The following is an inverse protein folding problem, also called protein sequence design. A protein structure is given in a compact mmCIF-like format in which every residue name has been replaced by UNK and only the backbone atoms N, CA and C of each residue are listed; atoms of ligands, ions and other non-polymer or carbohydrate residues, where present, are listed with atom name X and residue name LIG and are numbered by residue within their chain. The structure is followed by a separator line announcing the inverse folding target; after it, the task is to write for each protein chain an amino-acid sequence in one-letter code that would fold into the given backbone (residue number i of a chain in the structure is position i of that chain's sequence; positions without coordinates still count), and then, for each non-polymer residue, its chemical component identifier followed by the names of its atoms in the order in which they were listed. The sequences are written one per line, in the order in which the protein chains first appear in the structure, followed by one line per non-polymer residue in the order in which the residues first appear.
data_IF_732367462630
#
_entry.id   IF_732367462630
#
_cell.length_a   1.000
_cell.length_b   1.000
_cell.length_c   1.000
_cell.angle_alpha   90.00
_cell.angle_beta   90.00
_cell.angle_gamma   90.00
#
_symmetry.space_group_name_H-M   'P 1'
#
loop_
_entity.id
_entity.type
_entity.pdbx_description
1 polymer ?
#
# COMPACT_ATOMS: atom_id res chain seq x y z
N UNK A 1 -9.92 10.98 24.45
CA UNK A 1 -9.08 10.64 24.25
C UNK A 1 -8.49 9.50 23.27
N UNK A 2 -8.13 9.62 22.22
CA UNK A 2 -8.02 8.23 21.00
C UNK A 2 -7.64 6.98 21.58
N UNK A 3 -8.11 6.21 21.55
CA UNK A 3 -8.04 4.48 22.38
C UNK A 3 -7.36 4.21 20.58
N UNK A 4 -5.89 3.98 20.91
CA UNK A 4 -5.18 3.19 20.24
C UNK A 4 -5.17 1.78 20.19
N UNK A 5 -6.09 1.34 19.15
CA UNK A 5 -5.92 -0.06 19.29
C UNK A 5 -5.07 -0.81 18.03
N UNK A 6 -3.92 -1.30 19.10
CA UNK A 6 -2.63 -2.55 18.07
C UNK A 6 -4.24 -3.48 17.43
N UNK A 7 -3.51 -3.26 16.05
CA UNK A 7 -3.97 -4.66 15.01
C UNK A 7 -3.07 -5.73 15.84
N UNK A 8 -3.97 -7.20 16.29
CA UNK A 8 -3.68 -8.30 16.84
C UNK A 8 -2.83 -8.77 15.34
N UNK A 9 -1.76 -9.54 15.80
CA UNK A 9 -1.12 -10.34 14.52
C UNK A 9 -1.47 -11.37 13.62
N UNK A 10 -2.53 -11.81 14.62
CA UNK A 10 -3.17 -12.95 13.76
C UNK A 10 -4.69 -12.28 12.89
N UNK A 11 -4.86 -10.99 13.13
CA UNK A 11 -5.42 -10.58 12.00
C UNK A 11 -4.86 -10.26 10.57
N UNK A 12 -3.61 -10.10 10.59
CA UNK A 12 -2.86 -9.78 9.45
C UNK A 12 -2.08 -11.32 8.94
N UNK A 13 -2.16 -12.39 10.06
CA UNK A 13 -1.66 -13.51 8.98
C UNK A 13 -2.56 -13.78 7.80
N UNK A 14 -1.94 -14.44 6.45
CA UNK A 14 -2.46 -14.69 5.57
C UNK A 14 -3.66 -15.76 5.52
N UNK A 15 -3.54 -16.42 6.77
CA UNK A 15 -5.35 -17.04 7.13
C UNK A 15 -6.18 -16.08 7.01
N UNK A 16 -6.43 -14.67 7.50
CA UNK A 16 -7.10 -14.04 7.93
C UNK A 16 -7.26 -13.39 6.50
N UNK A 17 -8.76 -13.90 5.85
CA UNK A 17 -9.15 -14.04 4.40
C UNK A 17 -9.83 -12.48 4.20
N UNK A 18 -10.22 -12.56 5.04
CA UNK A 18 -11.53 -10.74 4.88
C UNK A 18 -10.46 -9.36 5.14
N UNK A 19 -9.01 -9.64 6.04
CA UNK A 19 -8.32 -8.38 5.93
C UNK A 19 -7.89 -8.40 4.83
N UNK A 20 -7.29 -9.48 4.10
CA UNK A 20 -6.43 -9.15 3.18
C UNK A 20 -7.14 -9.41 1.56
N UNK A 21 -8.50 -9.33 2.07
CA UNK A 21 -9.12 -9.09 0.57
C UNK A 21 -9.83 -7.61 0.80
N UNK A 22 -10.14 -7.52 1.69
CA UNK A 22 -10.44 -5.89 1.63
C UNK A 22 -9.11 -4.95 1.37
N UNK A 23 -7.92 -5.38 2.29
CA UNK A 23 -7.00 -4.30 2.01
C UNK A 23 -6.81 -4.44 0.43
N UNK A 24 -6.21 -5.50 0.06
CA UNK A 24 -6.24 -5.37 -1.22
C UNK A 24 -6.86 -4.53 -2.38
N UNK A 25 -8.66 -4.92 -1.98
CA UNK A 25 -9.42 -4.24 -3.01
C UNK A 25 -9.08 -2.66 -2.80
N UNK A 26 -8.45 -1.82 -1.62
CA UNK A 26 -8.59 -0.67 -2.00
C UNK A 26 -7.20 -0.18 -2.68
N UNK A 27 -6.15 -1.40 -3.22
CA UNK A 27 -5.40 -0.92 -4.30
C UNK A 27 -5.80 -0.32 -5.25
N UNK A 28 -4.80 0.68 -6.40
CA UNK A 28 -5.39 1.28 -7.27
C UNK A 28 -4.86 0.34 -8.57
N UNK A 29 -4.92 -0.89 -8.47
CA UNK A 29 -4.92 -1.73 -9.65
C UNK A 29 -5.86 -1.99 -10.42
N UNK A 30 -5.48 -2.23 -11.63
CA UNK A 30 -6.56 -2.77 -12.58
C UNK A 30 -5.92 -3.70 -13.97
N UNK A 31 -7.11 -4.00 -14.56
CA UNK A 31 -6.88 -5.01 -15.48
C UNK A 31 -7.17 -4.06 -17.42
N UNK A 32 -6.13 -3.81 -17.51
CA UNK A 32 -5.76 -3.34 -19.06
C UNK A 32 -6.81 -3.44 -19.82
N UNK A 33 -6.87 -5.09 -20.22
CA UNK A 33 -7.59 -5.63 -21.48
C UNK A 33 -9.22 -5.50 -21.14
N UNK A 34 -9.49 -5.84 -19.92
CA UNK A 34 -11.29 -5.98 -19.43
C UNK A 34 -11.58 -4.31 -18.89
N UNK A 35 -10.83 -3.84 -18.55
CA UNK A 35 -11.06 -2.31 -18.41
C UNK A 35 -11.61 -2.15 -17.19
N UNK A 36 -11.59 -3.06 -16.05
CA UNK A 36 -11.70 -3.51 -14.65
C UNK A 36 -11.00 -2.79 -13.96
N UNK A 37 -11.79 -2.06 -12.68
CA UNK A 37 -10.86 -2.20 -11.16
C UNK A 37 -10.32 -3.09 -11.03
N UNK A 38 -9.42 -3.00 -10.05
CA UNK A 38 -8.61 -4.12 -8.88
C UNK A 38 -10.10 -4.65 -8.35
N UNK A 39 -11.10 -4.26 -7.91
CA UNK A 39 -12.03 -4.57 -7.04
C UNK A 39 -13.10 -5.42 -8.12
N UNK A 40 -13.51 -4.61 -8.75
CA UNK A 40 -13.75 -5.59 -10.21
C UNK A 40 -13.03 -6.97 -10.22
N UNK A 41 -11.78 -7.01 -10.23
CA UNK A 41 -11.57 -8.12 -10.43
C UNK A 41 -11.38 -8.99 -9.60
N UNK A 42 -11.22 -8.28 -8.19
CA UNK A 42 -11.55 -9.26 -7.36
C UNK A 42 -12.80 -10.22 -7.08
N UNK A 43 -13.99 -9.18 -7.53
CA UNK A 43 -15.29 -9.64 -7.55
C UNK A 43 -16.06 -10.41 -8.27
N UNK A 44 -15.56 -10.33 -9.66
CA UNK A 44 -16.26 -10.53 -10.87
C UNK A 44 -15.51 -11.66 -11.34
N UNK A 45 -13.96 -11.76 -11.23
CA UNK A 45 -13.46 -12.83 -12.10
C UNK A 45 -12.86 -13.76 -11.17
N UNK A 46 -12.31 -12.87 -9.71
CA UNK A 46 -11.77 -14.41 -8.79
C UNK A 46 -13.18 -14.91 -7.80
N UNK A 47 -14.20 -13.72 -7.69
CA UNK A 47 -15.68 -14.56 -7.46
C UNK A 47 -15.31 -14.80 -5.86
N UNK A 48 -14.80 -13.42 -4.94
CA UNK A 48 -14.60 -13.01 -4.06
C UNK A 48 -15.61 -12.01 -3.49
N UNK A 49 -16.57 -12.10 -2.58
CA UNK A 49 -17.76 -11.44 -2.23
C UNK A 49 -17.76 -10.62 -1.02
N UNK A 50 -17.21 -9.33 -0.81
CA UNK A 50 -17.62 -8.64 0.38
C UNK A 50 -18.98 -8.09 0.94
N UNK A 51 -20.23 -8.74 0.01
CA UNK A 51 -21.44 -8.46 0.97
C UNK A 51 -21.86 -9.47 1.38
N UNK A 52 -21.20 -10.45 1.57
CA UNK A 52 -21.60 -11.45 2.51
C UNK A 52 -21.26 -11.03 4.03
N UNK A 53 -22.87 -11.41 5.01
CA UNK A 53 -22.66 -11.36 6.52
C UNK A 53 -21.07 -11.11 7.19
N UNK A 54 -20.54 -12.32 6.93
CA UNK A 54 -18.94 -12.70 7.72
C UNK A 54 -18.42 -11.63 7.92
N UNK A 55 -18.50 -11.54 6.07
CA UNK A 55 -17.19 -10.18 5.90
C UNK A 55 -18.01 -9.02 6.72
N UNK A 56 -18.80 -8.63 6.78
CA UNK A 56 -19.32 -7.29 7.77
C UNK A 56 -19.35 -7.41 8.68
N UNK A 57 -19.77 -8.48 9.89
CA UNK A 57 -19.66 -8.80 10.84
C UNK A 57 -17.89 -8.85 11.67
N UNK A 58 -17.01 -9.39 10.35
CA UNK A 58 -15.27 -9.06 10.53
C UNK A 58 -15.34 -7.27 10.58
N UNK A 59 -15.29 -6.45 9.45
CA UNK A 59 -15.49 -5.46 9.45
C UNK A 59 -15.87 -4.39 10.23
N UNK A 60 -17.19 -4.76 11.36
CA UNK A 60 -17.59 -3.86 12.33
C UNK A 60 -16.79 -4.13 13.29
N UNK A 61 -16.39 -5.62 13.51
CA UNK A 61 -15.21 -5.73 14.59
C UNK A 61 -14.05 -5.19 14.65
N UNK A 62 -13.53 -5.53 13.15
CA UNK A 62 -12.09 -4.89 13.13
C UNK A 62 -11.87 -3.25 12.91
N UNK A 63 -13.07 -2.40 12.53
CA UNK A 63 -13.10 -1.23 12.62
C UNK A 63 -14.51 -0.87 12.89
N UNK A 64 -14.95 -0.69 14.55
CA UNK A 64 -16.00 -0.30 14.84
C UNK A 64 -16.16 1.69 14.17
N UNK A 65 -17.80 1.79 13.83
CA UNK A 65 -18.01 3.00 13.64
C UNK A 65 -18.03 4.36 14.67
N UNK A 66 -17.22 3.97 15.72
CA UNK A 66 -16.84 4.51 16.34
C UNK A 66 -15.79 6.16 15.95
N UNK A 67 -16.26 6.99 15.27
CA UNK A 67 -15.77 8.36 14.53
C UNK A 67 -14.61 8.77 14.66
N UNK A 68 -13.92 7.79 16.04
CA UNK A 68 -12.10 8.48 16.81
C UNK A 68 -11.38 7.24 16.66
N UNK A 69 -12.19 5.97 15.90
CA UNK A 69 -11.77 4.52 16.28
C UNK A 69 -10.61 4.08 15.09
N UNK A 70 -9.05 4.50 14.98
CA UNK A 70 -8.22 3.94 14.13
C UNK A 70 -7.30 2.80 14.97
N UNK A 71 -6.93 1.80 14.09
CA UNK A 71 -6.31 0.55 14.60
C UNK A 71 -4.89 0.47 14.06
N UNK A 72 -3.87 0.53 14.93
CA UNK A 72 -1.95 1.17 14.33
C UNK A 72 -1.43 -0.34 14.19
N UNK A 73 -1.01 -0.60 13.39
CA UNK A 73 0.06 -1.70 13.03
C UNK A 73 1.70 -0.77 12.91
N UNK A 74 2.35 -1.45 13.83
CA UNK A 74 3.73 -1.28 13.71
C UNK A 74 4.61 -2.07 13.45
N UNK A 75 5.80 -1.69 12.64
CA UNK A 75 7.01 -2.83 11.90
C UNK A 75 8.34 -1.76 12.02
N UNK A 76 9.09 -2.65 11.27
CA UNK A 76 10.56 -2.06 11.43
C UNK A 76 10.84 -2.65 10.03
N UNK A 77 11.34 -1.60 9.08
CA UNK A 77 11.62 -1.65 7.71
C UNK A 77 13.06 -1.80 7.86
N UNK A 78 13.87 -1.79 8.72
CA UNK A 78 15.14 -1.31 8.94
C UNK A 78 15.82 -0.98 10.21
N UNK A 79 17.17 -0.93 10.00
CA UNK A 79 17.84 -0.73 11.78
C UNK A 79 17.14 0.39 12.32
N UNK A 80 16.73 1.86 11.59
CA UNK A 80 16.01 3.11 11.49
C UNK A 80 15.03 3.82 11.01
N UNK A 81 14.71 2.44 10.77
CA UNK A 81 12.51 2.79 10.40
C UNK A 81 12.09 1.98 10.80
N UNK A 82 10.80 2.66 11.62
CA UNK A 82 9.86 2.44 11.94
C UNK A 82 8.53 2.63 11.10
N UNK A 83 7.46 1.77 10.85
CA UNK A 83 6.44 2.03 9.77
C UNK A 83 5.36 1.94 10.33
N UNK A 84 4.36 3.26 10.35
CA UNK A 84 3.49 3.25 11.11
C UNK A 84 2.14 3.03 10.03
N UNK A 85 0.99 1.55 10.26
CA UNK A 85 0.13 2.20 9.47
C UNK A 85 -1.20 2.31 10.71
N UNK A 86 -2.06 3.19 10.41
CA UNK A 86 -3.48 3.77 10.87
C UNK A 86 -4.15 2.89 9.97
N UNK A 87 -5.44 2.11 9.91
CA UNK A 87 -6.66 1.94 9.63
C UNK A 87 -7.61 2.29 10.10
N UNK A 88 -8.63 2.84 9.38
CA UNK A 88 -9.89 4.23 9.72
C UNK A 88 -10.69 3.26 8.90
N UNK A 89 -11.93 3.52 8.87
CA UNK A 89 -12.65 3.18 7.85
C UNK A 89 -13.06 3.78 6.56
N UNK A 90 -12.37 4.94 6.76
CA UNK A 90 -12.53 5.96 5.44
C UNK A 90 -11.05 6.06 4.86
N UNK A 91 -10.22 5.78 5.49
CA UNK A 91 -8.92 6.17 5.05
C UNK A 91 -7.51 4.88 5.94
N UNK A 92 -6.74 4.91 5.38
CA UNK A 92 -5.29 3.78 5.76
C UNK A 92 -4.46 4.69 5.64
N UNK A 93 -4.20 5.10 7.11
CA UNK A 93 -2.71 6.13 6.64
C UNK A 93 -1.14 5.80 7.12
N UNK A 94 -0.05 6.10 6.59
CA UNK A 94 1.40 5.17 6.51
C UNK A 94 2.19 6.77 7.01
N UNK A 95 3.17 6.38 7.76
CA UNK A 95 4.23 7.12 8.31
C UNK A 95 5.34 6.25 8.66
N UNK A 96 6.65 7.29 8.59
CA UNK A 96 8.04 6.49 8.78
C UNK A 96 8.57 7.16 10.02
N UNK A 97 8.93 6.99 10.94
CA UNK A 97 9.04 7.66 12.02
C UNK A 97 8.19 8.82 12.69
N UNK A 98 6.96 8.78 12.85
CA UNK A 98 6.13 9.85 12.71
C UNK A 98 5.83 10.75 11.78
N UNK A 99 6.66 10.80 10.74
CA UNK A 99 6.52 11.65 9.22
C UNK A 99 5.81 10.70 8.36
N UNK A 100 4.49 11.69 7.98
CA UNK A 100 3.65 10.77 6.72
C UNK A 100 4.14 10.66 5.86
N UNK A 101 3.69 9.48 4.97
CA UNK A 101 3.89 9.17 3.62
C UNK A 101 2.75 8.84 2.97
N UNK A 102 1.73 8.87 3.05
CA UNK A 102 0.83 8.98 1.75
C UNK A 102 -0.59 8.22 2.87
N UNK A 103 -1.29 7.70 2.28
CA UNK A 103 -2.65 7.59 2.73
C UNK A 103 -3.55 6.85 1.08
N UNK A 104 -4.29 5.36 2.05
CA UNK A 104 -5.47 5.12 0.46
C UNK A 104 -6.53 5.42 1.18
N UNK A 105 -7.15 6.15 0.49
CA UNK A 105 -8.51 7.15 0.81
C UNK A 105 -9.57 7.86 -0.36
N UNK A 106 -10.08 8.07 -0.77
CA UNK A 106 -10.80 9.22 -1.93
C UNK A 106 -9.66 9.92 -2.21
N UNK A 107 -9.16 10.89 -1.24
CA UNK A 107 -7.94 11.61 -1.86
C UNK A 107 -6.43 11.03 -1.38
N UNK A 108 -6.19 9.32 -2.15
CA UNK A 108 -5.09 9.10 -2.48
C UNK A 108 -4.04 9.87 -2.85
N UNK A 109 -3.02 9.76 -1.58
CA UNK A 109 -1.54 10.34 -2.31
C UNK A 109 -0.82 9.46 -1.54
N UNK A 110 0.78 9.09 -2.16
CA UNK A 110 1.69 8.28 -1.55
C UNK A 110 3.22 9.33 -2.02
N UNK A 111 3.98 8.79 -1.28
CA UNK A 111 5.56 9.28 -1.40
C UNK A 111 5.77 8.71 -2.27
N UNK A 112 5.35 7.23 -3.09
CA UNK A 112 6.28 6.15 -4.15
C UNK A 112 7.67 6.13 -3.68
N UNK A 113 7.94 5.33 -3.01
CA UNK A 113 9.16 4.21 -3.34
C UNK A 113 9.49 4.34 -4.65
N UNK A 114 11.36 4.80 -4.56
CA UNK A 114 11.55 3.97 -5.82
C UNK A 114 11.95 2.31 -5.63
N UNK A 115 11.86 1.71 -6.35
CA UNK A 115 12.25 -0.30 -6.10
C UNK A 115 13.33 -0.33 -5.38
N UNK A 116 14.43 -0.11 -6.06
CA UNK A 116 15.64 0.28 -4.73
C UNK A 116 15.23 0.67 -2.76
N UNK A 117 14.95 1.31 -2.48
CA UNK A 117 14.15 1.77 -1.48
C UNK A 117 13.37 0.60 -0.62
N UNK A 118 12.52 0.46 -1.58
CA UNK A 118 11.73 -0.38 -1.53
C UNK A 118 12.07 -1.78 -0.83
N UNK A 119 12.81 -2.68 -1.71
CA UNK A 119 13.80 -3.64 -2.01
C UNK A 119 14.70 -3.69 -0.58
N UNK A 120 15.09 -2.72 -0.47
CA UNK A 120 16.17 -2.35 0.29
C UNK A 120 16.02 -2.42 2.27
N UNK A 121 14.63 -1.99 2.26
CA UNK A 121 13.72 -2.52 3.40
C UNK A 121 13.54 -4.17 3.73
N UNK A 122 14.04 -4.37 5.34
CA UNK A 122 13.67 -5.60 5.53
C UNK A 122 12.60 -6.52 6.05
N UNK A 123 11.52 -6.03 4.73
CA UNK A 123 10.33 -6.72 5.19
C UNK A 123 9.74 -8.19 4.88
N UNK A 124 9.01 -8.65 6.30
CA UNK A 124 8.62 -9.98 5.53
C UNK A 124 7.78 -10.02 4.56
N UNK A 125 7.15 -10.95 4.28
CA UNK A 125 6.09 -11.09 3.19
C UNK A 125 4.57 -10.13 3.39
N UNK A 126 4.53 -10.68 4.84
CA UNK A 126 2.90 -9.63 5.58
C UNK A 126 3.17 -7.92 5.26
N UNK A 127 3.90 -7.68 5.85
CA UNK A 127 4.66 -6.26 5.60
C UNK A 127 5.23 -5.53 3.91
N UNK A 128 5.48 -6.23 2.96
CA UNK A 128 5.95 -6.02 2.27
C UNK A 128 4.36 -5.72 1.56
N UNK A 129 3.50 -6.86 1.16
CA UNK A 129 2.40 -6.45 0.77
C UNK A 129 1.43 -5.09 1.26
N UNK A 130 1.65 -4.49 2.93
CA UNK A 130 1.30 -3.65 3.48
C UNK A 130 1.68 -2.33 3.30
N UNK A 131 3.25 -2.38 2.83
CA UNK A 131 3.36 -1.21 2.15
C UNK A 131 3.52 -0.84 0.94
N UNK A 132 3.26 -2.22 -0.06
CA UNK A 132 3.19 -1.76 -1.34
C UNK A 132 2.51 -1.10 -2.25
N UNK A 133 1.22 -0.51 -1.77
CA UNK A 133 0.59 0.87 -2.02
C UNK A 133 1.60 2.22 -2.48
N UNK A 134 2.27 2.21 -1.48
CA UNK A 134 3.41 2.92 -1.76
C UNK A 134 4.59 2.82 -2.27
N UNK A 135 4.47 1.71 -3.28
CA UNK A 135 5.69 1.77 -4.48
C UNK A 135 5.43 2.44 -5.63
N UNK A 136 6.37 2.85 -6.46
CA UNK A 136 6.30 3.67 -8.10
C UNK A 136 7.26 2.77 -8.36
N UNK A 137 6.95 1.79 -9.78
CA UNK A 137 7.21 1.35 -10.36
C UNK A 137 7.89 1.61 -11.65
N UNK A 138 9.01 1.62 -12.26
CA UNK A 138 9.25 2.29 -13.39
C UNK A 138 9.23 1.31 -14.30
N UNK A 139 8.88 1.25 -15.67
CA UNK A 139 8.61 0.40 -16.93
C UNK A 139 9.39 -0.94 -17.04
N UNK A 140 10.58 -0.79 -16.92
CA UNK A 140 12.17 -1.78 -17.14
C UNK A 140 11.88 -2.37 -15.92
N UNK A 141 11.24 -2.36 -14.72
CA UNK A 141 11.36 -3.11 -13.21
C UNK A 141 10.04 -3.69 -13.09
N UNK A 142 9.04 -3.77 -14.31
CA UNK A 142 7.18 -4.56 -13.88
C UNK A 142 7.17 -5.47 -14.00
N UNK A 143 8.20 -6.47 -14.70
CA UNK A 143 8.33 -7.76 -14.59
C UNK A 143 9.14 -8.19 -13.49
N UNK A 144 9.73 -7.81 -12.95
CA UNK A 144 10.60 -7.86 -11.76
C UNK A 144 9.80 -7.76 -10.13
N UNK A 145 8.71 -6.83 -10.29
CA UNK A 145 7.96 -6.18 -9.26
C UNK A 145 6.83 -7.49 -9.51
N UNK A 146 6.23 -7.48 -10.58
CA UNK A 146 5.38 -8.54 -10.88
C UNK A 146 5.40 -10.05 -10.31
N UNK A 147 7.13 -10.27 -10.33
CA UNK A 147 7.01 -12.00 -9.77
C UNK A 147 7.19 -11.68 -8.36
N UNK A 148 7.68 -11.03 -7.89
CA UNK A 148 8.11 -10.66 -6.41
C UNK A 148 6.54 -10.70 -5.44
N UNK A 149 5.24 -9.55 -6.28
CA UNK A 149 3.81 -9.66 -5.38
C UNK A 149 3.46 -10.92 -5.81
N UNK A 150 3.48 -11.40 -6.63
CA UNK A 150 2.47 -13.05 -7.22
C UNK A 150 3.14 -13.61 -6.50
N UNK A 151 4.18 -14.08 -5.79
CA UNK A 151 4.78 -14.91 -4.92
C UNK A 151 4.52 -14.51 -3.12
N UNK A 152 4.36 -13.50 -2.97
CA UNK A 152 3.81 -13.28 -1.42
C UNK A 152 2.24 -13.53 -1.80
N UNK A 153 1.54 -13.14 -2.45
CA UNK A 153 -0.04 -13.66 -3.18
C UNK A 153 -0.44 -15.15 -2.86
N UNK A 154 0.69 -15.72 -3.30
CA UNK A 154 0.51 -17.13 -3.27
C UNK A 154 0.18 -17.89 -1.49
N UNK A 155 0.95 -16.85 -0.63
CA UNK A 155 0.19 -17.34 0.61
C UNK A 155 -1.47 -16.68 1.16
N UNK A 156 -1.81 -17.04 0.73
CA UNK A 156 -3.58 -16.12 0.64
C UNK A 156 -3.77 -16.74 -0.21
N UNK A 157 -5.00 -18.27 0.46
CA UNK A 157 -5.72 -19.32 -0.42
C UNK A 157 -6.38 -18.21 -1.50
N UNK A 158 -7.40 -17.57 -0.27
CA UNK A 158 -8.32 -16.71 -1.61
C UNK A 158 -8.06 -16.79 -3.28
N UNK A 159 -6.71 -16.30 -3.29
CA UNK A 159 -6.45 -16.09 -4.02
C UNK A 159 -5.56 -17.47 -5.04
N UNK A 160 -5.50 -18.52 -4.63
CA UNK A 160 -5.08 -19.25 -5.14
C UNK A 160 -5.18 -19.91 -6.88
N UNK A 161 -4.19 -19.79 -7.63
CA UNK A 161 -4.27 -20.11 -9.17
C UNK A 161 -4.84 -18.57 -9.95
N UNK A 162 -4.71 -17.66 -9.03
CA UNK A 162 -4.80 -16.40 -9.89
C UNK A 162 -3.37 -15.35 -9.25
N UNK A 163 -2.62 -15.43 -8.43
CA UNK A 163 -1.87 -14.79 -7.94
C UNK A 163 -0.74 -14.12 -9.39
N UNK A 164 -0.99 -14.77 -10.21
CA UNK A 164 -0.15 -14.07 -11.32
C UNK A 164 -0.92 -12.75 -12.09
N UNK A 165 -2.08 -13.14 -12.14
CA UNK A 165 -2.93 -12.44 -12.71
C UNK A 165 -3.38 -11.19 -11.73
N UNK A 166 -3.93 -11.49 -10.42
CA UNK A 166 -3.42 -9.96 -9.70
C UNK A 166 -2.33 -9.45 -9.62
N UNK A 167 -1.47 -10.04 -9.73
CA UNK A 167 -0.17 -9.70 -9.41
C UNK A 167 -0.29 -8.42 -11.00
N UNK A 168 -0.23 -9.06 -11.57
CA UNK A 168 -0.66 -7.75 -13.15
C UNK A 168 -1.26 -6.69 -12.84
N UNK A 169 -2.34 -7.15 -12.23
CA UNK A 169 -3.00 -5.99 -11.99
C UNK A 169 -3.16 -5.28 -10.98
N UNK A 170 -2.31 -5.36 -9.94
CA UNK A 170 -1.66 -4.80 -8.99
C UNK A 170 -0.60 -3.84 -9.69
N UNK A 171 0.32 -4.38 -10.25
CA UNK A 171 1.59 -3.61 -10.76
C UNK A 171 1.20 -2.54 -11.84
N UNK A 172 -0.27 -2.68 -12.66
CA UNK A 172 -0.60 -1.82 -13.25
C UNK A 172 -0.72 -0.20 -12.47
N UNK A 173 -1.70 -0.51 -11.32
CA UNK A 173 -1.67 0.75 -10.50
C UNK A 173 -0.45 1.18 -9.46
N UNK A 174 0.67 0.60 -9.83
CA UNK A 174 1.96 1.06 -9.07
C UNK A 174 3.34 1.70 -10.94
N UNK A 175 2.83 1.76 -11.53
CA UNK A 175 3.33 1.98 -13.15
C UNK A 175 3.39 3.66 -12.74
N UNK A 176 5.05 4.32 -12.77
CA UNK A 176 5.40 5.69 -12.58
C UNK A 176 4.66 5.97 -14.37
N UNK A 177 4.48 7.46 -14.17
CA UNK A 177 4.47 7.49 -15.74
C UNK A 177 5.88 8.22 -16.63
N UNK A 178 6.71 8.61 -15.67
CA UNK A 178 8.00 8.85 -15.70
C UNK A 178 8.84 8.87 -14.88
N UNK A 179 10.18 8.17 -15.03
CA UNK A 179 11.37 8.07 -14.04
C UNK A 179 11.25 9.16 -13.19
N UNK A 180 11.66 8.61 -11.71
CA UNK A 180 12.61 9.13 -11.05
C UNK A 180 13.58 9.86 -11.07
N UNK A 181 14.03 11.22 -10.55
CA UNK A 181 14.63 12.06 -10.80
C UNK A 181 15.58 12.46 -9.43
N UNK A 182 16.94 12.92 -9.85
CA UNK A 182 17.18 13.63 -8.53
C UNK A 182 17.29 15.02 -8.66
N UNK A 183 16.77 15.41 -7.60
CA UNK A 183 16.61 16.89 -7.26
C UNK A 183 18.06 17.67 -6.55
N UNK A 184 18.63 18.31 -6.64
CA UNK A 184 19.83 18.99 -6.04
C UNK A 184 19.39 19.23 -4.59
N UNK A 185 18.50 19.95 -4.38
CA UNK A 185 17.85 20.61 -2.87
C UNK A 185 17.32 19.68 -1.73
N UNK A 186 16.21 18.64 -2.43
CA UNK A 186 16.04 17.51 -1.74
C UNK A 186 16.21 16.32 -1.80
N UNK A 187 16.34 15.59 -2.96
CA UNK A 187 16.85 13.95 -3.34
C UNK A 187 16.07 13.91 -4.12
N UNK A 188 15.54 12.50 -4.32
CA UNK A 188 15.20 11.35 -5.39
C UNK A 188 13.58 12.22 -5.32
N UNK A 189 12.91 12.68 -6.43
CA UNK A 189 11.74 13.53 -6.56
C UNK A 189 10.96 12.42 -7.54
N UNK A 190 9.53 12.77 -8.08
CA UNK A 190 8.95 12.49 -9.29
C UNK A 190 7.42 13.13 -9.75
N UNK A 191 7.32 12.94 -11.19
CA UNK A 191 5.93 13.56 -11.57
C UNK A 191 4.88 13.31 -11.37
N UNK A 192 4.50 12.52 -10.73
CA UNK A 192 3.59 11.73 -10.47
C UNK A 192 2.32 12.41 -10.02
N UNK A 193 1.43 12.46 -10.22
CA UNK A 193 -0.06 12.40 -9.92
C UNK A 193 0.04 12.22 -8.51
N UNK A 194 -0.80 12.67 -7.52
CA UNK A 194 -0.74 12.26 -6.25
C UNK A 194 0.64 11.87 -4.90
N UNK A 195 1.72 12.74 -6.00
CA UNK A 195 3.02 11.79 -5.27
C UNK A 195 3.21 12.89 -4.59
N UNK A 196 3.42 12.74 -3.20
CA UNK A 196 4.04 13.92 -2.24
C UNK A 196 5.51 14.40 -2.72
N UNK A 197 6.21 13.37 -3.28
CA UNK A 197 7.62 13.46 -3.87
C UNK A 197 7.19 14.65 -5.13
N UNK A 198 6.36 14.85 -5.40
CA UNK A 198 6.26 16.10 -6.49
C UNK A 198 6.66 17.59 -6.56
N UNK A 199 7.57 17.92 -6.03
CA UNK A 199 7.66 19.51 -5.65
C UNK A 199 7.01 20.08 -7.13
N UNK A 200 6.75 20.29 -7.98
CA UNK A 200 6.08 20.85 -8.98
C UNK A 200 4.60 21.18 -8.79
N UNK A 201 4.39 20.38 -8.19
CA UNK A 201 2.57 20.55 -7.70
C UNK A 201 2.46 20.70 -6.26
N UNK A 202 3.20 20.42 -5.16
CA UNK A 202 3.60 20.72 -3.69
C UNK A 202 4.80 21.29 -3.32
N UNK A 203 5.24 22.67 -3.59
CA UNK A 203 6.47 22.94 -3.42
C UNK A 203 6.31 23.46 -2.44
N UNK A 204 5.43 23.46 -1.11
CA UNK A 204 5.45 23.41 0.39
C UNK A 204 5.92 22.38 1.23
N UNK A 205 6.38 21.63 0.41
CA UNK A 205 6.55 19.87 0.91
C UNK A 205 8.43 20.17 0.86
N UNK A 206 9.17 20.90 0.72
CA UNK A 206 10.77 20.83 0.38
C UNK A 206 10.88 19.81 1.40
N UNK A 207 10.74 20.76 2.89
CA UNK A 207 11.47 20.48 4.09
C UNK A 207 10.86 18.96 4.71
N UNK A 208 9.58 18.27 4.36
CA UNK A 208 9.60 17.35 4.73
C UNK A 208 10.01 16.02 3.38
N UNK A 209 10.05 16.66 2.37
CA UNK A 209 10.69 15.42 1.44
C UNK A 209 12.06 15.39 1.78
N UNK A 210 12.61 16.70 1.75
CA UNK A 210 14.42 16.61 2.19
C UNK A 210 14.68 15.47 3.50
N UNK A 211 13.80 15.57 4.80
CA UNK A 211 13.65 14.52 5.93
C UNK A 211 13.68 13.27 5.62
N UNK A 212 12.46 12.80 4.88
CA UNK A 212 12.41 11.89 4.07
C UNK A 212 13.51 11.50 3.35
N UNK A 213 13.75 12.01 2.73
CA UNK A 213 14.44 11.71 1.36
C UNK A 213 16.48 11.09 2.23
N UNK A 214 16.48 11.91 3.47
CA UNK A 214 17.95 12.02 4.20
C UNK A 214 17.74 10.55 4.80
N UNK A 215 16.32 10.39 5.48
CA UNK A 215 16.13 8.46 6.17
C UNK A 215 16.34 8.08 5.43
N UNK A 216 16.25 7.83 3.95
CA UNK A 216 16.06 6.83 3.09
C UNK A 216 17.52 6.59 2.27
N UNK A 217 18.13 7.46 2.56
CA UNK A 217 19.69 7.29 1.66
C UNK A 217 20.91 6.75 2.61
#
# INVERSE_FOLDING_TARGET
MNQNHEVLNQQLTFSNTHFWHWFIFLFRGFDEVKELNLDEVLQDVIGLDLSNQAFEMWYQSFLPSDSDTFRNHRFSAGSNIQVDIEFAQDHINYYFNDLYIGNLSGHFEAWFFTLDEFLGFKLDDQNFLLLLPMLGVEHQQISEIKIQISKRLQHIIAFQGHEEYIAGCIVNGLKMNQEFYKDKQVGICNRQNHSIRNIELYPEGFEHIQKLNQMLS
#
